data_IF_134470649358
#
_entry.id   IF_134470649358
#
_cell.length_a   1.000
_cell.length_b   1.000
_cell.length_c   1.000
_cell.angle_alpha   90.00
_cell.angle_beta   90.00
_cell.angle_gamma   90.00
#
_symmetry.space_group_name_H-M   'P 1'
#
loop_
_entity.id
_entity.type
_entity.pdbx_description
1 polymer ?
#
# COMPACT_ATOMS: atom_id res chain seq x y z
N UNK A 1 -14.29 -2.74 -15.88
CA UNK A 1 -14.18 -2.41 -14.80
C UNK A 1 -15.49 -2.71 -13.97
N UNK A 2 -16.37 -1.83 -14.33
CA UNK A 2 -17.81 -1.88 -13.62
C UNK A 2 -18.34 -3.09 -13.82
N UNK A 3 -18.75 -4.10 -14.11
CA UNK A 3 -19.10 -5.60 -14.71
C UNK A 3 -18.67 -6.30 -14.22
N UNK A 4 -16.97 -6.61 -13.56
CA UNK A 4 -16.37 -7.64 -12.78
C UNK A 4 -17.06 -7.40 -10.94
N UNK A 5 -17.12 -9.04 -10.81
CA UNK A 5 -17.68 -9.02 -9.61
C UNK A 5 -16.48 -9.10 -8.57
N UNK A 6 -17.09 -8.86 -7.71
CA UNK A 6 -15.71 -8.28 -6.12
C UNK A 6 -14.60 -9.40 -6.01
N UNK A 7 -14.87 -10.66 -5.96
CA UNK A 7 -14.09 -11.54 -6.17
C UNK A 7 -13.12 -11.44 -7.23
N UNK A 8 -13.19 -11.13 -8.47
CA UNK A 8 -12.88 -11.43 -9.32
C UNK A 8 -11.65 -10.04 -9.52
N UNK A 9 -11.98 -8.44 -9.08
CA UNK A 9 -11.54 -7.63 -8.82
C UNK A 9 -10.50 -7.60 -7.86
N UNK A 10 -10.57 -8.33 -6.78
CA UNK A 10 -9.40 -9.12 -5.94
C UNK A 10 -7.89 -9.54 -6.52
N UNK A 11 -8.81 -10.34 -7.48
CA UNK A 11 -8.18 -11.66 -7.84
C UNK A 11 -7.16 -11.11 -8.57
N UNK A 12 -7.73 -10.10 -9.56
CA UNK A 12 -6.84 -9.37 -10.70
C UNK A 12 -5.58 -8.25 -9.65
N UNK A 13 -6.19 -7.43 -8.57
CA UNK A 13 -5.53 -6.57 -7.58
C UNK A 13 -4.19 -7.48 -6.98
N UNK A 14 -5.01 -9.09 -6.99
CA UNK A 14 -3.46 -9.67 -6.47
C UNK A 14 -2.17 -10.03 -7.42
N UNK A 15 -3.21 -10.85 -8.21
CA UNK A 15 -2.07 -11.53 -9.70
C UNK A 15 -1.44 -10.71 -10.19
N UNK A 16 -1.65 -8.96 -10.66
CA UNK A 16 -1.24 -8.65 -11.39
C UNK A 16 0.04 -7.94 -10.89
N UNK A 17 -0.05 -7.19 -9.90
CA UNK A 17 1.50 -6.90 -8.63
C UNK A 17 2.24 -7.80 -9.12
N UNK A 18 1.49 -8.92 -8.17
CA UNK A 18 2.28 -10.61 -8.08
C UNK A 18 3.24 -11.14 -9.44
N UNK A 19 2.50 -11.21 -10.99
CA UNK A 19 3.41 -11.37 -12.09
C UNK A 19 4.10 -10.11 -12.67
N UNK A 20 3.94 -8.71 -12.46
CA UNK A 20 4.65 -8.05 -12.76
C UNK A 20 5.91 -8.26 -11.74
N UNK A 21 6.20 -7.91 -10.40
CA UNK A 21 7.20 -8.66 -9.16
C UNK A 21 7.84 -9.69 -10.06
N UNK A 22 7.14 -10.92 -10.25
CA UNK A 22 8.08 -12.04 -10.76
C UNK A 22 8.55 -12.02 -12.28
N UNK A 23 7.95 -11.22 -13.25
CA UNK A 23 8.48 -10.55 -14.43
C UNK A 23 9.65 -9.85 -14.24
N UNK A 24 9.80 -8.92 -13.50
CA UNK A 24 11.10 -7.96 -12.86
C UNK A 24 11.95 -8.73 -12.67
N UNK A 25 11.63 -9.37 -11.55
CA UNK A 25 12.36 -10.13 -10.67
C UNK A 25 13.22 -11.45 -12.00
N UNK A 26 12.96 -12.21 -12.71
CA UNK A 26 13.49 -12.72 -13.65
C UNK A 26 13.72 -11.73 -14.88
N UNK A 27 13.72 -11.14 -15.47
CA UNK A 27 14.11 -9.62 -16.27
C UNK A 27 15.51 -9.05 -15.71
N UNK A 28 15.44 -8.60 -14.21
CA UNK A 28 17.03 -7.96 -13.32
C UNK A 28 17.57 -8.63 -12.81
N UNK A 29 17.82 -9.83 -12.95
CA UNK A 29 18.33 -10.94 -11.71
C UNK A 29 19.53 -10.59 -11.08
N UNK A 30 20.07 -9.40 -11.49
CA UNK A 30 21.16 -8.82 -10.16
C UNK A 30 20.85 -7.81 -9.61
N UNK A 31 19.42 -7.33 -9.47
CA UNK A 31 18.69 -6.57 -8.46
C UNK A 31 18.56 -6.87 -6.70
N UNK A 32 19.32 -8.41 -6.55
CA UNK A 32 19.73 -8.14 -5.38
C UNK A 32 18.53 -8.57 -4.23
N UNK A 33 18.29 -10.47 -4.81
CA UNK A 33 18.53 -11.25 -3.81
C UNK A 33 19.50 -11.52 -2.73
N UNK A 34 20.57 -11.42 -3.44
CA UNK A 34 22.17 -10.65 -2.46
C UNK A 34 22.33 -9.62 -2.10
N UNK A 35 22.88 -9.32 -0.65
CA UNK A 35 23.46 -7.70 -0.43
C UNK A 35 24.90 -7.22 -1.38
N UNK A 36 24.39 -6.83 -2.39
CA UNK A 36 26.00 -6.35 -3.26
C UNK A 36 26.39 -5.01 -2.42
N UNK A 37 27.39 -5.24 -2.01
CA UNK A 37 28.75 -4.69 -1.38
C UNK A 37 28.83 -3.25 -2.25
N UNK A 38 28.78 -3.59 -3.90
CA UNK A 38 28.85 -2.49 -4.60
C UNK A 38 27.94 -2.61 -6.04
N UNK A 39 26.92 -2.17 -5.55
CA UNK A 39 25.54 -2.46 -7.42
C UNK A 39 26.67 -1.50 -8.19
N UNK A 40 26.30 -1.63 -9.08
CA UNK A 40 26.37 -1.35 -10.64
C UNK A 40 25.85 0.10 -10.70
N UNK A 41 26.29 1.26 -11.03
CA UNK A 41 25.43 2.28 -11.85
C UNK A 41 24.45 2.16 -13.02
N UNK A 42 23.09 1.52 -12.53
CA UNK A 42 22.04 1.17 -13.17
C UNK A 42 21.24 -0.01 -12.12
N UNK A 43 21.80 -0.86 -11.64
CA UNK A 43 21.42 -1.64 -10.71
C UNK A 43 19.91 -1.36 -10.70
N UNK A 44 18.97 -1.85 -11.36
CA UNK A 44 17.53 -1.21 -10.28
C UNK A 44 17.86 -1.38 -8.51
N UNK A 45 18.00 -0.46 -7.75
CA UNK A 45 18.11 -0.85 -6.52
C UNK A 45 17.20 -1.26 -5.87
N UNK A 46 16.21 -1.82 -6.24
CA UNK A 46 14.95 -2.54 -5.80
C UNK A 46 13.95 -1.86 -6.20
N UNK A 47 13.59 -1.09 -7.20
CA UNK A 47 12.47 -0.02 -7.08
C UNK A 47 11.49 -0.58 -7.51
N UNK A 48 11.72 -1.87 -8.60
CA UNK A 48 10.32 -2.62 -9.32
C UNK A 48 9.34 -3.76 -7.88
N UNK A 49 10.12 -3.54 -6.66
CA UNK A 49 9.97 -4.33 -5.41
C UNK A 49 9.04 -3.05 -4.98
N UNK A 50 9.51 -2.27 -4.39
CA UNK A 50 8.47 -1.11 -4.28
C UNK A 50 7.25 -1.12 -4.65
N UNK A 51 7.87 -0.59 -6.42
CA UNK A 51 6.24 -0.17 -7.53
C UNK A 51 4.76 -1.54 -7.11
N UNK A 52 5.77 -2.56 -7.47
CA UNK A 52 4.90 -3.59 -7.49
C UNK A 52 4.29 -3.85 -6.52
N UNK A 53 4.98 -3.47 -5.19
CA UNK A 53 4.25 -3.66 -3.62
C UNK A 53 3.58 -2.65 -3.53
N UNK A 54 3.79 -2.14 -3.56
CA UNK A 54 2.82 -0.55 -3.84
C UNK A 54 1.18 -0.64 -4.43
N UNK A 55 1.90 -1.38 -5.84
CA UNK A 55 0.50 -1.12 -6.35
C UNK A 55 -0.26 -2.52 -5.67
N UNK A 56 0.16 -3.59 -5.15
CA UNK A 56 -0.58 -4.77 -4.80
C UNK A 56 -1.17 -3.99 -3.26
N UNK A 57 -1.03 -3.36 -2.52
CA UNK A 57 -1.14 -2.85 -1.22
C UNK A 57 -2.46 -1.48 -1.70
N UNK A 58 -1.96 -1.38 -2.39
CA UNK A 58 -3.44 -0.32 -3.20
C UNK A 58 -4.86 -0.54 -3.65
N UNK A 59 -4.23 -1.58 -4.66
CA UNK A 59 -5.44 -2.25 -5.56
C UNK A 59 -6.02 -2.78 -4.16
N UNK A 60 -5.24 -3.52 -3.57
CA UNK A 60 -6.69 -4.55 -2.52
C UNK A 60 -7.01 -3.69 -1.59
N UNK A 61 -6.23 -3.00 -0.89
CA UNK A 61 -6.43 -1.97 0.11
C UNK A 61 -7.72 -0.85 0.09
N UNK A 62 -7.87 -0.45 -1.43
CA UNK A 62 -8.60 0.55 -1.72
C UNK A 62 -10.46 -0.71 -2.65
N UNK A 63 -9.69 -1.67 -3.13
CA UNK A 63 -10.96 -2.86 -2.86
C UNK A 63 -12.15 -3.03 -1.77
N UNK A 64 -11.37 -3.27 -0.45
CA UNK A 64 -11.27 -3.52 0.55
C UNK A 64 -12.76 -2.49 1.17
N UNK A 65 -11.78 -1.35 1.23
CA UNK A 65 -12.05 -0.28 1.77
C UNK A 65 -13.61 -0.08 1.19
N UNK A 66 -13.62 -0.05 -0.36
CA UNK A 66 -15.32 0.41 -1.29
C UNK A 66 -15.93 -0.54 -0.73
N UNK A 67 -15.64 -1.44 -0.04
CA UNK A 67 -16.69 -3.04 -0.19
C UNK A 67 -16.99 -2.90 1.53
N UNK A 68 -16.32 -2.41 2.37
CA UNK A 68 -16.10 -3.10 3.86
C UNK A 68 -16.61 -1.72 4.66
N UNK A 69 -15.74 -0.82 3.93
CA UNK A 69 -15.55 0.42 4.95
C UNK A 69 -16.22 1.61 4.60
N UNK A 70 -16.67 2.04 3.12
CA UNK A 70 -17.36 2.90 2.48
C UNK A 70 -16.68 4.47 3.12
N UNK A 71 -15.67 5.06 3.36
CA UNK A 71 -15.30 6.44 4.08
C UNK A 71 -15.70 7.12 2.83
N UNK A 72 -16.97 8.36 3.48
CA UNK A 72 -17.19 8.77 2.33
C UNK A 72 -16.43 10.34 2.91
N UNK A 73 -15.61 11.10 2.45
CA UNK A 73 -15.19 12.44 3.07
C UNK A 73 -15.49 13.27 3.10
N UNK A 74 -16.54 13.56 1.59
CA UNK A 74 -17.82 14.55 1.67
C UNK A 74 -18.45 15.08 2.38
N UNK A 75 -19.17 14.20 3.41
CA UNK A 75 -19.95 14.15 4.28
C UNK A 75 -19.69 14.83 5.66
N UNK A 76 -18.35 15.03 5.85
CA UNK A 76 -17.12 15.33 7.09
C UNK A 76 -16.90 17.03 6.64
N UNK A 77 -17.73 18.01 7.97
CA UNK A 77 -17.50 19.11 8.29
C UNK A 77 -15.85 19.30 8.08
N UNK A 78 -15.24 20.76 8.20
CA UNK A 78 -14.36 21.13 7.30
C UNK A 78 -12.97 20.89 8.62
N UNK A 79 -13.37 21.12 10.04
CA UNK A 79 -12.48 20.78 11.03
C UNK A 79 -12.24 18.80 10.91
N UNK A 80 -13.35 18.08 11.12
CA UNK A 80 -12.85 16.76 10.99
C UNK A 80 -11.92 16.04 9.42
N UNK A 81 -12.28 16.77 8.04
CA UNK A 81 -11.15 16.81 7.01
C UNK A 81 -9.80 17.07 7.22
N UNK A 82 -10.02 18.26 7.93
CA UNK A 82 -8.26 18.89 8.63
C UNK A 82 -7.95 17.58 9.85
N UNK A 83 -8.70 17.37 10.88
CA UNK A 83 -8.23 16.19 11.95
C UNK A 83 -8.01 14.88 11.20
N UNK A 84 -8.61 14.59 10.37
CA UNK A 84 -7.93 13.33 9.44
C UNK A 84 -7.12 13.12 8.16
N UNK A 85 -6.89 14.82 7.85
CA UNK A 85 -5.53 14.36 7.13
C UNK A 85 -4.71 14.77 7.90
N UNK A 86 -4.69 15.73 9.52
CA UNK A 86 -3.19 15.55 10.27
C UNK A 86 -2.77 13.95 10.82
N UNK A 87 -4.14 13.36 11.03
CA UNK A 87 -4.02 11.72 11.47
C UNK A 87 -3.22 11.06 10.17
N UNK A 88 -3.87 11.18 9.06
CA UNK A 88 -3.24 10.16 7.99
C UNK A 88 -1.75 10.30 7.36
N UNK A 89 -1.52 11.92 7.37
CA UNK A 89 -0.13 12.30 7.69
C UNK A 89 0.82 11.73 8.69
N UNK A 90 0.23 11.56 10.04
CA UNK A 90 0.75 11.31 11.26
C UNK A 90 1.34 9.40 10.79
N UNK A 91 0.10 9.06 10.52
CA UNK A 91 -0.16 7.54 10.00
C UNK A 91 1.16 7.02 9.01
N UNK A 92 0.64 7.40 7.66
CA UNK A 92 1.91 7.64 6.71
C UNK A 92 3.45 7.76 7.67
N UNK A 93 3.57 8.61 8.41
CA UNK A 93 5.13 8.77 8.85
C UNK A 93 5.49 7.70 9.63
N UNK A 94 4.59 7.07 10.53
CA UNK A 94 4.62 6.47 11.52
C UNK A 94 4.90 4.79 10.76
N UNK A 95 4.02 4.50 9.47
CA UNK A 95 3.99 3.25 8.66
C UNK A 95 5.13 3.27 8.06
N UNK A 96 5.56 4.46 7.02
CA UNK A 96 6.60 4.33 6.71
C UNK A 96 8.05 4.45 7.08
N UNK A 97 8.40 5.11 8.21
CA UNK A 97 9.40 4.81 8.86
C UNK A 97 9.73 4.18 9.66
N UNK A 98 8.22 3.73 10.51
CA UNK A 98 8.66 1.88 11.33
C UNK A 98 8.60 1.05 10.49
N UNK A 99 7.84 0.84 9.18
CA UNK A 99 8.25 -0.10 8.61
C UNK A 99 9.79 -0.51 7.83
N UNK A 100 9.74 0.81 7.57
CA UNK A 100 11.13 1.25 6.99
C UNK A 100 12.45 0.96 7.95
N UNK A 101 12.36 1.04 9.20
CA UNK A 101 13.31 0.51 10.45
C UNK A 101 13.17 -0.84 10.66
N UNK A 102 12.53 -1.66 10.66
CA UNK A 102 12.05 -3.12 10.69
C UNK A 102 12.07 -4.16 9.62
N UNK A 103 11.84 -3.34 8.48
CA UNK A 103 11.91 -4.04 7.11
C UNK A 103 12.65 -4.15 6.33
N UNK A 104 13.67 -4.39 6.22
CA UNK A 104 14.99 -3.69 5.57
C UNK A 104 15.77 -5.19 4.81
N UNK A 105 16.48 -4.72 3.39
CA UNK A 105 17.17 -5.20 3.12
C UNK A 105 16.53 -5.54 1.88
N UNK A 106 16.39 -6.96 0.88
CA UNK A 106 15.86 -7.18 -0.75
C UNK A 106 15.21 -6.83 -1.23
N UNK A 107 14.88 -7.12 -2.43
CA UNK A 107 13.85 -6.87 -3.61
C UNK A 107 12.85 -7.00 -3.02
N UNK A 108 12.59 -8.53 -2.35
CA UNK A 108 11.53 -9.02 -1.68
C UNK A 108 10.70 -8.46 -0.54
N UNK A 109 11.80 -8.00 0.32
CA UNK A 109 11.56 -7.39 1.53
C UNK A 109 10.75 -6.17 1.25
N UNK A 110 11.55 -5.48 0.48
CA UNK A 110 10.84 -4.18 0.19
C UNK A 110 9.56 -4.67 -0.64
N UNK A 111 9.30 -5.57 -1.49
CA UNK A 111 7.73 -5.97 -1.81
C UNK A 111 6.88 -5.83 -0.40
N UNK A 112 7.28 -6.57 -0.04
CA UNK A 112 6.41 -6.50 1.44
C UNK A 112 6.29 -5.44 2.27
N UNK A 113 7.27 -4.42 1.91
CA UNK A 113 7.28 -3.37 2.96
C UNK A 113 5.97 -2.79 2.59
N UNK A 114 6.06 -2.03 1.04
CA UNK A 114 5.28 -1.26 0.13
C UNK A 114 3.80 -1.56 0.11
N UNK A 115 4.16 -3.14 -0.19
CA UNK A 115 2.73 -3.54 0.16
C UNK A 115 1.74 -2.55 1.78
N UNK A 116 2.20 -3.57 2.62
CA UNK A 116 1.84 -2.65 3.94
C UNK A 116 1.50 -1.91 3.89
N UNK A 117 2.67 -0.98 3.91
CA UNK A 117 2.86 0.38 3.84
C UNK A 117 1.46 1.38 2.96
N UNK A 118 1.13 0.63 1.77
CA UNK A 118 0.00 0.84 0.92
C UNK A 118 -1.24 0.74 1.37
N UNK A 119 -1.37 -0.36 1.83
CA UNK A 119 -2.07 -1.33 2.50
C UNK A 119 -2.93 -0.42 3.79
N UNK A 120 -2.09 -0.26 4.46
CA UNK A 120 -2.66 0.65 5.92
C UNK A 120 -2.88 1.68 5.48
N UNK A 121 -2.39 2.51 4.49
CA UNK A 121 -2.91 3.84 4.14
C UNK A 121 -4.47 3.69 3.24
N UNK A 122 -4.69 2.74 2.57
CA UNK A 122 -5.82 2.82 1.73
C UNK A 122 -6.68 2.04 2.39
N UNK A 123 -6.58 1.18 3.57
CA UNK A 123 -7.73 0.30 3.91
C UNK A 123 -7.88 0.70 5.83
N UNK A 124 -6.37 0.48 6.22
CA UNK A 124 -6.33 0.97 7.66
C UNK A 124 -6.49 2.50 8.02
N UNK A 125 -6.20 3.26 7.19
CA UNK A 125 -6.07 4.78 7.49
C UNK A 125 -8.11 5.28 7.43
N UNK A 126 -8.81 4.83 6.40
CA UNK A 126 -9.80 5.17 6.48
C UNK A 126 -10.79 4.14 7.29
N UNK A 127 -10.41 2.99 7.66
CA UNK A 127 -10.78 2.37 8.82
C UNK A 127 -11.11 3.09 10.32
N UNK A 128 -9.70 3.59 10.80
CA UNK A 128 -9.53 4.66 11.89
C UNK A 128 -10.33 6.03 11.65
N UNK A 129 -10.24 6.37 10.35
CA UNK A 129 -11.33 7.76 10.28
C UNK A 129 -12.47 7.41 10.54
N UNK A 130 -13.36 6.60 9.83
CA UNK A 130 -14.57 6.04 10.35
C UNK A 130 -14.82 5.78 11.58
N UNK A 131 -14.20 5.69 12.79
CA UNK A 131 -14.09 4.77 13.67
C UNK A 131 -14.16 6.09 14.75
N UNK A 132 -13.38 7.46 14.65
CA UNK A 132 -13.37 8.72 14.93
C UNK A 132 -14.34 9.41 14.80
N UNK A 133 -14.81 9.44 13.36
CA UNK A 133 -15.88 10.03 12.93
C UNK A 133 -17.37 9.88 13.41
N UNK A 134 -17.44 8.43 14.20
CA UNK A 134 -18.64 7.61 14.65
C UNK A 134 -19.72 9.03 14.69
N UNK A 135 -20.73 9.45 13.92
CA UNK A 135 -21.93 10.52 14.27
C UNK A 135 -22.53 9.96 15.49
N UNK A 136 -22.56 11.21 16.98
CA UNK A 136 -23.60 10.70 18.19
C UNK A 136 -24.51 10.41 17.24
N UNK A 137 -24.65 9.31 18.03
CA UNK A 137 -26.36 8.75 18.00
C UNK A 137 -26.77 9.76 18.49
N UNK A 138 -27.32 10.91 18.20
CA UNK A 138 -28.36 11.68 18.75
C UNK A 138 -29.63 10.93 19.06
#
# INVERSE_FOLDING_TARGET
>A
INELSFNMKILIAILVPILLFAIAVVLFPTTGFGLVRNPPLYADSGSFGSTTGAMLGLGVGYLLENEYIKYEPSELNNKQKTINLFIGIILLLITFFGLGSIIRGNVGLRFIRYTLVAFILTFVAPLIFTKINRKKAE
#
